data_IF_452868395616
#
_entry.id   IF_452868395616
#
_cell.length_a   1.000
_cell.length_b   1.000
_cell.length_c   1.000
_cell.angle_alpha   90.00
_cell.angle_beta   90.00
_cell.angle_gamma   90.00
#
_symmetry.space_group_name_H-M   'P 1'
#
loop_
_entity.id
_entity.type
_entity.pdbx_description
1 polymer ?
#
# COMPACT_ATOMS: atom_id res chain seq x y z
N UNK A 1 9.57 -16.53 16.11
CA UNK A 1 9.45 -16.43 14.62
C UNK A 1 10.67 -15.96 14.04
N UNK A 2 11.11 -16.00 12.86
CA UNK A 2 12.60 -15.78 12.62
C UNK A 2 12.22 -14.28 12.06
N UNK A 3 12.99 -13.18 12.03
CA UNK A 3 12.60 -11.82 10.99
C UNK A 3 13.20 -12.07 9.90
N UNK A 4 12.23 -11.91 9.04
CA UNK A 4 12.41 -12.31 7.04
C UNK A 4 13.87 -11.47 6.86
N UNK A 5 14.70 -11.78 6.27
CA UNK A 5 16.25 -11.39 6.31
C UNK A 5 16.35 -10.66 4.83
N UNK A 6 15.94 -9.26 4.84
CA UNK A 6 16.02 -8.36 3.40
C UNK A 6 15.26 -7.47 3.02
N UNK A 7 14.16 -8.55 3.86
CA UNK A 7 12.77 -6.92 3.25
C UNK A 7 12.06 -6.13 3.85
N UNK A 8 12.35 -4.91 3.64
CA UNK A 8 11.64 -3.43 4.63
C UNK A 8 10.34 -3.64 3.62
N UNK A 9 9.10 -4.00 4.76
CA UNK A 9 7.92 -3.42 4.47
C UNK A 9 7.65 -1.76 4.74
N UNK A 10 7.03 -1.06 3.63
CA UNK A 10 6.59 0.31 3.43
C UNK A 10 4.88 0.52 3.57
N UNK A 11 4.57 1.39 4.86
CA UNK A 11 3.55 1.84 4.64
C UNK A 11 3.54 3.26 4.99
N UNK A 12 2.46 3.83 5.19
CA UNK A 12 2.33 5.12 5.50
C UNK A 12 1.81 5.50 7.14
N UNK A 13 1.45 6.42 7.97
CA UNK A 13 1.09 6.82 9.13
C UNK A 13 -0.12 6.80 9.50
N UNK A 14 -0.97 6.24 8.67
CA UNK A 14 -2.52 6.17 9.09
C UNK A 14 -3.07 5.65 10.38
N UNK A 15 -3.91 5.72 10.60
CA UNK A 15 -4.29 5.54 12.11
C UNK A 15 -4.57 4.05 12.08
N UNK A 16 -4.98 3.16 11.15
CA UNK A 16 -4.95 1.75 11.23
C UNK A 16 -3.58 1.03 11.58
N UNK A 17 -2.93 1.78 10.60
CA UNK A 17 -0.74 1.21 10.69
C UNK A 17 -0.16 1.62 12.02
N UNK A 18 -0.87 2.69 12.77
CA UNK A 18 -0.11 2.73 14.16
C UNK A 18 -1.07 2.36 15.10
N UNK A 19 -1.93 2.03 14.77
CA UNK A 19 -3.00 1.28 15.75
C UNK A 19 -1.94 0.01 16.49
N UNK A 20 -2.06 -0.47 18.18
CA UNK A 20 -1.52 -1.10 18.68
C UNK A 20 -0.97 -2.40 17.60
N UNK A 21 -2.09 -2.81 17.60
CA UNK A 21 -2.22 -4.23 16.95
C UNK A 21 -1.62 -4.52 15.66
N UNK A 22 -1.15 -3.28 14.86
CA UNK A 22 -0.64 -3.45 13.71
C UNK A 22 1.33 -3.51 13.82
N UNK A 23 1.61 -2.84 14.80
CA UNK A 23 3.32 -3.09 15.12
C UNK A 23 3.17 -4.60 15.60
N UNK A 24 2.30 -5.01 16.29
CA UNK A 24 2.35 -6.61 17.42
C UNK A 24 2.43 -7.60 15.73
N UNK A 25 1.47 -7.36 15.19
CA UNK A 25 1.17 -8.48 14.00
C UNK A 25 2.30 -8.08 12.80
N UNK A 26 3.29 -6.88 13.06
CA UNK A 26 4.66 -6.79 11.66
C UNK A 26 5.67 -7.32 12.52
N UNK A 27 6.09 -7.51 13.96
CA UNK A 27 6.81 -7.80 14.50
C UNK A 27 8.11 -8.47 14.20
N UNK A 28 8.00 -9.37 12.94
CA UNK A 28 8.46 -10.48 12.35
C UNK A 28 9.14 -9.54 10.75
N UNK A 29 8.76 -8.26 10.64
CA UNK A 29 9.12 -7.66 9.27
C UNK A 29 9.84 -6.63 9.72
N UNK A 30 10.79 -5.78 8.61
CA UNK A 30 11.62 -4.69 9.23
C UNK A 30 10.63 -3.38 8.56
N UNK A 31 10.13 -2.60 9.21
CA UNK A 31 9.18 -1.76 8.75
C UNK A 31 9.76 -0.54 8.45
N UNK A 32 9.77 0.47 7.15
CA UNK A 32 10.61 1.87 6.77
C UNK A 32 9.71 2.72 7.44
N UNK A 33 10.83 3.74 7.98
CA UNK A 33 9.77 4.64 8.83
C UNK A 33 9.62 5.95 7.90
N UNK A 34 8.20 5.81 8.32
CA UNK A 34 7.64 7.23 7.00
C UNK A 34 7.38 8.08 7.64
N UNK A 35 7.92 9.28 6.41
CA UNK A 35 7.41 10.90 7.05
C UNK A 35 6.49 11.30 6.61
N UNK A 36 5.84 12.47 7.62
CA UNK A 36 3.92 12.30 7.66
C UNK A 36 3.72 13.60 6.54
N UNK A 37 3.15 13.03 5.85
CA UNK A 37 2.69 14.07 4.52
C UNK A 37 3.79 13.88 2.69
N UNK A 38 4.17 12.65 3.43
CA UNK A 38 5.24 12.64 1.75
C UNK A 38 4.46 10.98 1.04
N UNK A 39 3.31 11.61 0.06
CA UNK A 39 2.50 10.85 -0.58
C UNK A 39 3.80 10.75 -2.28
N UNK A 40 4.52 11.61 -2.24
CA UNK A 40 5.77 11.84 -3.02
C UNK A 40 6.58 10.49 -3.49
N UNK A 41 6.84 10.48 -1.32
CA UNK A 41 7.88 9.17 -1.89
C UNK A 41 7.33 7.79 -1.50
N UNK A 42 6.06 7.69 -2.58
CA UNK A 42 5.47 6.34 -2.14
C UNK A 42 5.21 6.04 -3.38
N UNK A 43 6.14 4.59 -3.69
CA UNK A 43 6.27 4.13 -5.31
C UNK A 43 4.50 3.69 -5.71
N UNK A 44 3.50 3.95 -4.51
CA UNK A 44 2.37 2.96 -4.92
C UNK A 44 1.30 4.20 -5.36
N UNK A 45 1.77 5.71 -5.18
CA UNK A 45 1.00 6.70 -6.03
C UNK A 45 1.33 6.64 -7.33
N UNK A 46 2.44 6.37 -7.47
CA UNK A 46 2.69 6.36 -9.26
C UNK A 46 1.95 4.83 -9.73
N UNK A 47 2.08 4.19 -9.07
CA UNK A 47 1.46 2.63 -9.23
C UNK A 47 -0.17 3.22 -9.19
N UNK A 48 -0.62 3.73 -8.65
CA UNK A 48 -2.27 4.39 -8.45
C UNK A 48 -2.55 5.35 -9.93
N UNK A 49 -1.94 6.12 -10.10
CA UNK A 49 -1.57 7.28 -11.29
C UNK A 49 -1.85 6.33 -12.53
N UNK A 50 -0.58 5.16 -12.75
CA UNK A 50 -1.11 4.47 -14.06
C UNK A 50 -2.08 3.97 -14.04
N UNK A 51 -2.90 3.08 -12.89
CA UNK A 51 -3.87 2.19 -12.94
C UNK A 51 -5.11 3.08 -12.98
N UNK A 52 -5.15 4.61 -12.75
CA UNK A 52 -6.49 5.47 -13.26
C UNK A 52 -6.14 5.43 -14.24
N UNK A 53 -5.36 5.57 -15.08
CA UNK A 53 -4.94 5.96 -16.37
C UNK A 53 -5.87 4.81 -17.41
N UNK A 54 -5.26 3.59 -17.12
CA UNK A 54 -5.86 2.27 -17.55
C UNK A 54 -7.23 1.92 -17.23
N UNK A 55 -7.46 1.96 -15.83
CA UNK A 55 -9.01 1.61 -15.88
C UNK A 55 -10.23 2.88 -15.76
N UNK A 56 -9.93 3.89 -16.19
CA UNK A 56 -10.74 5.23 -16.66
C UNK A 56 -11.55 5.49 -15.68
N UNK A 57 -12.80 5.52 -16.56
CA UNK A 57 -14.53 5.62 -15.38
C UNK A 57 -15.45 4.62 -15.28
N UNK A 58 -15.04 3.72 -14.48
CA UNK A 58 -16.03 2.29 -14.41
C UNK A 58 -17.38 2.78 -13.94
N UNK A 59 -18.09 1.97 -14.81
CA UNK A 59 -19.94 2.75 -13.75
C UNK A 59 -20.26 1.78 -13.29
N UNK A 60 -19.71 1.02 -12.78
CA UNK A 60 -20.32 -0.02 -11.43
C UNK A 60 -18.88 -0.90 -10.90
N UNK A 61 -19.31 -0.95 -9.70
CA UNK A 61 -18.31 -2.16 -9.03
C UNK A 61 -17.29 -3.44 -9.79
N UNK A 62 -18.05 -3.93 -10.36
CA UNK A 62 -17.87 -5.34 -11.34
C UNK A 62 -17.10 -5.08 -12.72
N UNK A 63 -17.36 -3.96 -13.45
CA UNK A 63 -16.96 -3.04 -14.15
C UNK A 63 -15.17 -2.92 -13.76
N UNK A 64 -15.35 -2.32 -12.41
CA UNK A 64 -14.31 -1.65 -11.36
C UNK A 64 -13.01 -2.92 -11.60
N UNK A 65 -13.62 -3.69 -11.31
CA UNK A 65 -13.12 -5.28 -10.74
C UNK A 65 -12.47 -5.86 -12.38
N UNK A 66 -13.46 -5.52 -12.95
CA UNK A 66 -13.06 -6.61 -14.27
C UNK A 66 -12.10 -5.75 -14.97
N UNK A 67 -11.68 -4.80 -15.04
CA UNK A 67 -10.68 -3.89 -15.38
C UNK A 67 -9.09 -3.87 -14.81
N UNK A 68 -9.62 -3.79 -13.25
CA UNK A 68 -8.51 -4.12 -12.35
C UNK A 68 -7.70 -5.70 -12.95
N UNK A 69 -8.71 -6.34 -12.98
CA UNK A 69 -8.06 -7.98 -13.31
C UNK A 69 -7.07 -8.12 -14.41
N UNK A 70 -7.48 -6.86 -15.59
CA UNK A 70 -6.71 -7.23 -16.86
C UNK A 70 -5.33 -6.22 -16.98
N UNK A 71 -5.04 -5.68 -15.73
CA UNK A 71 -3.86 -4.63 -15.70
C UNK A 71 -2.35 -5.58 -15.17
#
# INVERSE_FOLDING_TARGET
MQRLPGDIFQQGNARPHTARMSPDCLHTVTTFPWPARSPDLSPIEHIWDHFGWRVGHPMSLNELEARLQQI
#
